data_IF_836699188241
#
_entry.id   IF_836699188241
#
_cell.length_a   1.000
_cell.length_b   1.000
_cell.length_c   1.000
_cell.angle_alpha   90.00
_cell.angle_beta   90.00
_cell.angle_gamma   90.00
#
_symmetry.space_group_name_H-M   'P 1'
#
loop_
_entity.id
_entity.type
_entity.pdbx_description
1 polymer ?
#
# COMPACT_ATOMS: atom_id res chain seq x y z
N UNK A 1 7.28 20.52 16.71
CA UNK A 1 6.28 20.73 17.70
C UNK A 1 4.50 20.24 16.69
N UNK A 2 4.42 19.52 17.96
CA UNK A 2 2.74 19.13 17.66
C UNK A 2 2.94 17.92 16.83
N UNK A 3 2.64 16.63 17.27
CA UNK A 3 2.03 15.30 16.71
C UNK A 3 0.47 15.88 16.37
N UNK A 4 0.28 15.98 15.35
CA UNK A 4 -0.84 15.55 14.56
C UNK A 4 -2.04 14.11 15.14
N UNK A 5 -2.51 14.18 16.23
CA UNK A 5 -3.08 12.60 16.20
C UNK A 5 -4.00 12.76 14.77
N UNK A 6 -4.26 11.90 14.03
CA UNK A 6 -5.67 11.25 13.21
C UNK A 6 -6.84 12.10 13.73
N UNK A 7 -6.98 13.56 13.04
CA UNK A 7 -8.12 14.44 13.21
C UNK A 7 -9.54 13.59 13.24
N UNK A 8 -9.75 12.85 14.75
CA UNK A 8 -11.19 11.95 14.76
C UNK A 8 -12.30 13.50 14.80
N UNK A 9 -12.67 13.00 13.15
CA UNK A 9 -13.58 14.01 12.37
C UNK A 9 -14.37 14.85 13.22
N UNK A 10 -15.35 14.20 13.84
CA UNK A 10 -16.22 14.31 14.45
C UNK A 10 -16.13 13.26 16.41
N UNK A 11 -16.96 14.24 16.95
CA UNK A 11 -16.82 13.80 18.65
C UNK A 11 -18.44 12.90 18.98
N UNK A 12 -18.61 11.77 19.57
CA UNK A 12 -19.93 11.14 19.89
C UNK A 12 -20.59 11.68 19.82
N UNK A 13 -20.51 12.90 20.60
CA UNK A 13 -21.39 13.94 20.84
C UNK A 13 -22.10 14.83 19.46
N UNK A 14 -20.84 14.96 18.66
CA UNK A 14 -20.85 16.13 17.77
C UNK A 14 -21.97 14.56 16.39
N UNK A 15 -21.43 13.39 16.51
CA UNK A 15 -22.18 12.53 15.65
C UNK A 15 -23.65 11.95 16.22
N UNK A 16 -23.90 12.57 17.47
CA UNK A 16 -25.37 12.12 18.02
C UNK A 16 -25.84 13.66 17.88
N UNK A 17 -25.69 14.51 17.85
CA UNK A 17 -26.61 15.99 17.52
C UNK A 17 -27.03 15.87 16.06
N UNK A 18 -27.85 16.89 16.58
CA UNK A 18 -28.89 16.97 14.95
C UNK A 18 -28.56 18.22 14.49
N UNK A 19 -27.47 18.91 14.83
CA UNK A 19 -26.66 19.61 13.93
C UNK A 19 -25.77 19.18 12.63
N UNK A 20 -25.24 17.61 12.73
CA UNK A 20 -24.98 16.96 12.33
C UNK A 20 -25.88 15.92 10.88
N UNK A 21 -25.19 16.26 9.87
CA UNK A 21 -26.78 15.77 8.96
C UNK A 21 -26.55 14.42 8.68
N UNK A 22 -27.19 13.30 8.58
CA UNK A 22 -26.89 12.27 8.23
C UNK A 22 -25.93 11.36 7.00
N UNK A 23 -26.41 12.85 6.36
CA UNK A 23 -25.70 11.98 4.45
C UNK A 23 -24.25 13.12 4.99
N UNK A 24 -23.37 13.35 6.04
CA UNK A 24 -22.37 14.16 5.65
C UNK A 24 -21.26 12.71 6.53
N UNK A 25 -22.53 12.20 7.24
CA UNK A 25 -21.48 11.22 8.42
C UNK A 25 -21.17 10.12 7.62
N UNK A 26 -22.74 9.75 6.60
CA UNK A 26 -22.40 8.76 5.24
C UNK A 26 -21.51 9.01 4.71
N UNK A 27 -21.46 10.26 3.56
CA UNK A 27 -20.07 10.67 2.77
C UNK A 27 -18.65 10.50 3.34
N UNK A 28 -18.82 10.48 4.70
CA UNK A 28 -16.99 10.72 5.37
C UNK A 28 -17.10 9.55 5.67
N UNK A 29 -18.02 8.21 5.93
CA UNK A 29 -17.61 6.82 6.10
C UNK A 29 -17.34 6.64 4.47
N UNK A 30 -18.22 7.16 3.59
CA UNK A 30 -17.79 6.45 2.11
C UNK A 30 -16.42 7.05 1.50
N UNK A 31 -15.81 8.50 2.11
CA UNK A 31 -14.36 8.57 1.39
C UNK A 31 -13.69 8.00 2.23
N UNK A 32 -13.19 7.24 3.86
CA UNK A 32 -11.92 6.71 4.63
C UNK A 32 -12.59 5.54 5.03
N UNK A 33 -13.82 4.91 4.29
CA UNK A 33 -14.17 3.56 4.99
C UNK A 33 -13.63 2.65 3.42
N UNK A 34 -13.43 1.53 3.99
CA UNK A 34 -12.90 0.41 3.43
C UNK A 34 -14.70 -0.16 2.47
N UNK A 35 -14.22 -0.60 1.27
CA UNK A 35 -15.37 -1.11 0.21
C UNK A 35 -15.81 -1.97 0.88
N UNK A 36 -15.34 -3.50 1.61
CA UNK A 36 -15.40 -4.35 2.37
C UNK A 36 -16.58 -3.84 3.56
N UNK A 37 -15.54 -2.86 4.27
CA UNK A 37 -16.26 -1.76 5.70
C UNK A 37 -17.66 -1.39 5.23
N UNK A 38 -17.78 -0.59 4.09
CA UNK A 38 -19.62 -0.20 3.63
C UNK A 38 -20.09 -1.11 3.26
N UNK A 39 -19.53 -2.00 2.07
CA UNK A 39 -20.73 -3.56 1.81
C UNK A 39 -21.54 -3.83 3.52
N UNK A 40 -20.62 -4.38 4.21
CA UNK A 40 -21.25 -5.05 5.46
C UNK A 40 -22.23 -4.25 5.98
N UNK A 41 -21.69 -3.00 6.74
CA UNK A 41 -23.03 -1.58 7.18
C UNK A 41 -23.54 -1.46 6.18
N UNK A 42 -24.14 -1.50 4.51
CA UNK A 42 -25.02 -1.08 3.80
C UNK A 42 -24.60 0.72 3.35
N UNK A 43 -23.39 0.91 3.88
CA UNK A 43 -23.07 2.25 3.37
C UNK A 43 -22.65 2.66 2.18
N UNK A 44 -22.66 1.34 1.32
CA UNK A 44 -22.37 1.94 -0.23
C UNK A 44 -23.83 1.85 -0.85
N UNK A 45 -23.11 2.80 -2.28
CA UNK A 45 -24.15 3.20 -3.06
C UNK A 45 -25.08 4.78 -2.95
N UNK A 46 -26.00 5.53 -3.38
CA UNK A 46 -26.17 6.83 -3.27
C UNK A 46 -26.01 7.38 -1.76
N UNK A 47 -25.97 8.44 -1.31
CA UNK A 47 -26.03 9.15 -0.16
C UNK A 47 -27.21 9.05 0.77
N UNK A 48 -28.13 9.71 -0.66
CA UNK A 48 -29.85 9.85 -0.25
C UNK A 48 -30.42 8.95 -0.14
N UNK A 49 -29.84 7.64 -0.52
CA UNK A 49 -31.31 6.34 -0.25
C UNK A 49 -30.28 5.89 0.67
N UNK A 50 -28.94 5.46 0.88
CA UNK A 50 -28.28 5.65 2.17
C UNK A 50 -28.74 6.77 3.52
N UNK A 51 -29.26 7.48 3.42
CA UNK A 51 -29.36 8.30 4.69
C UNK A 51 -31.26 8.29 4.79
N UNK A 52 -31.37 7.66 4.17
CA UNK A 52 -33.27 7.06 3.95
C UNK A 52 -33.47 5.55 5.28
N UNK A 53 -32.12 5.01 4.89
CA UNK A 53 -32.27 3.51 5.59
C UNK A 53 -31.50 3.27 6.73
N UNK A 54 -30.21 4.27 6.82
CA UNK A 54 -29.60 4.36 8.03
C UNK A 54 -30.39 4.89 9.34
N UNK A 55 -29.94 4.54 10.24
CA UNK A 55 -30.25 5.16 11.30
C UNK A 55 -29.33 5.58 11.76
N UNK A 56 -29.43 7.24 13.18
CA UNK A 56 -28.01 7.64 12.69
C UNK A 56 -27.23 7.01 13.80
N UNK A 57 -27.76 6.44 15.28
CA UNK A 57 -26.89 5.25 16.00
C UNK A 57 -26.01 4.53 15.66
N UNK A 58 -26.61 3.64 14.40
CA UNK A 58 -25.88 2.75 13.67
C UNK A 58 -24.82 3.39 12.65
N UNK A 59 -24.83 4.82 12.43
CA UNK A 59 -23.69 5.72 12.06
C UNK A 59 -22.78 6.24 12.54
N UNK A 60 -23.15 6.35 14.05
CA UNK A 60 -22.25 7.00 14.92
C UNK A 60 -21.23 5.38 15.58
N UNK A 61 -22.09 4.59 15.36
CA UNK A 61 -21.20 3.18 15.75
C UNK A 61 -20.48 2.70 14.80
N UNK A 62 -21.04 3.15 13.55
CA UNK A 62 -19.65 2.59 12.29
C UNK A 62 -18.60 3.55 12.21
N UNK A 63 -19.18 5.02 12.40
CA UNK A 63 -17.23 5.79 12.87
C UNK A 63 -16.73 5.19 13.26
N UNK A 64 -16.91 5.04 14.74
CA UNK A 64 -16.36 4.58 15.80
C UNK A 64 -15.64 3.45 15.47
N UNK A 65 -16.59 2.15 14.80
CA UNK A 65 -15.60 0.67 14.13
C UNK A 65 -15.07 0.99 12.97
N UNK A 66 -14.85 1.94 12.01
CA UNK A 66 -14.12 2.83 11.32
C UNK A 66 -12.60 3.60 11.53
N UNK A 67 -12.86 3.82 12.85
CA UNK A 67 -11.60 4.66 13.36
C UNK A 67 -10.69 3.68 13.87
N UNK A 68 -11.04 2.17 14.37
CA UNK A 68 -10.46 1.51 15.45
C UNK A 68 -9.74 0.13 14.30
N UNK A 69 -10.27 0.58 13.41
CA UNK A 69 -9.20 -0.24 12.11
C UNK A 69 -8.41 0.56 11.43
N UNK A 70 -7.34 -0.27 10.83
CA UNK A 70 -6.04 0.26 10.58
C UNK A 70 -6.85 0.47 8.99
N UNK A 71 -6.69 1.83 8.90
CA UNK A 71 -6.73 2.20 7.07
C UNK A 71 -5.77 1.86 6.27
N UNK A 72 -6.05 0.50 5.61
CA UNK A 72 -5.86 -0.16 4.41
C UNK A 72 -6.25 1.27 2.86
N UNK A 73 -4.60 1.79 2.86
CA UNK A 73 -5.03 2.74 2.55
C UNK A 73 -4.88 2.37 0.59
N UNK A 74 -6.04 2.14 0.09
CA UNK A 74 -6.14 1.73 -1.59
C UNK A 74 -6.04 2.93 -2.23
N UNK A 75 -5.29 3.33 -2.68
CA UNK A 75 -4.66 4.46 -4.14
C UNK A 75 -5.01 3.83 -5.39
N UNK A 76 -5.83 3.91 -5.92
CA UNK A 76 -6.13 2.93 -7.79
C UNK A 76 -5.72 3.76 -8.37
N UNK A 77 -5.54 3.37 -9.79
CA UNK A 77 -5.12 3.19 -11.20
C UNK A 77 -3.95 2.90 -11.58
N UNK A 78 -4.14 1.91 -12.39
CA UNK A 78 -4.75 1.37 -13.53
C UNK A 78 -4.52 0.29 -13.98
N UNK A 79 -5.43 -0.35 -15.10
CA UNK A 79 -5.88 -1.64 -16.12
C UNK A 79 -5.85 -3.02 -15.59
N UNK A 80 -6.83 -3.29 -15.62
CA UNK A 80 -7.84 -4.70 -16.07
C UNK A 80 -6.86 -5.69 -16.09
N UNK A 81 -7.00 -6.24 -14.53
CA UNK A 81 -6.75 -8.08 -14.78
C UNK A 81 -6.65 -8.40 -12.88
N UNK A 82 -8.05 -8.29 -12.33
CA UNK A 82 -8.42 -8.46 -10.52
C UNK A 82 -7.45 -7.53 -9.57
N UNK A 83 -7.87 -8.23 -8.68
CA UNK A 83 -6.89 -7.16 -7.41
C UNK A 83 -5.64 -7.09 -7.46
N UNK A 84 -4.46 -6.57 -7.41
CA UNK A 84 -3.51 -6.35 -7.15
C UNK A 84 -2.84 -7.89 -6.53
N UNK A 85 -2.01 -8.61 -7.00
CA UNK A 85 -1.32 -9.53 -6.15
C UNK A 85 -0.20 -9.11 -5.71
N UNK A 86 -0.22 -7.67 -4.83
CA UNK A 86 1.71 -7.77 -3.88
C UNK A 86 0.77 -6.59 -2.66
N UNK A 87 1.11 -6.78 -1.98
CA UNK A 87 0.88 -6.22 -0.72
C UNK A 87 1.94 -4.82 -0.63
N UNK A 88 1.84 -3.34 -0.59
CA UNK A 88 2.99 -2.71 0.05
C UNK A 88 2.80 -2.48 1.36
N UNK A 89 4.01 -1.91 2.20
CA UNK A 89 3.59 -1.63 3.77
C UNK A 89 4.79 -0.62 3.79
N UNK A 90 4.53 0.83 3.54
CA UNK A 90 5.73 2.00 3.47
C UNK A 90 6.19 1.76 5.25
N UNK A 91 7.77 0.94 5.54
CA UNK A 91 8.64 1.03 6.11
C UNK A 91 8.85 3.03 6.56
N UNK A 92 9.41 3.77 5.62
CA UNK A 92 10.41 4.61 6.16
C UNK A 92 9.70 5.67 4.67
N UNK A 93 9.13 6.49 4.77
CA UNK A 93 8.33 7.73 3.74
C UNK A 93 9.23 8.60 3.19
N UNK A 94 9.07 8.45 1.89
CA UNK A 94 10.36 9.57 1.18
C UNK A 94 9.75 10.59 1.43
N UNK A 95 10.47 11.61 0.44
CA UNK A 95 9.93 12.92 -0.08
C UNK A 95 8.46 12.89 -0.22
N UNK A 96 7.86 12.17 -0.95
CA UNK A 96 6.63 12.14 -1.46
C UNK A 96 6.01 13.29 -2.83
N UNK A 97 7.61 13.39 -3.01
CA UNK A 97 6.98 14.67 -4.34
C UNK A 97 7.35 14.17 -5.59
N UNK A 98 8.77 13.31 -5.53
CA UNK A 98 9.12 12.91 -6.58
C UNK A 98 9.02 11.01 -6.72
N UNK A 99 7.98 10.71 -7.89
CA UNK A 99 7.66 9.50 -7.96
C UNK A 99 8.51 9.25 -9.72
N UNK A 100 9.09 7.47 -10.07
CA UNK A 100 9.49 7.63 -11.20
C UNK A 100 8.02 6.97 -11.58
N UNK A 101 8.12 7.85 -13.17
CA UNK A 101 7.63 7.36 -14.29
C UNK A 101 7.81 6.08 -14.89
N UNK A 102 7.09 5.84 -15.77
CA UNK A 102 7.13 4.53 -17.05
C UNK A 102 8.16 5.05 -17.65
N UNK A 103 9.66 4.03 -17.53
CA UNK A 103 10.66 4.83 -18.70
C UNK A 103 11.88 5.37 -17.73
N UNK A 104 11.45 5.57 -16.43
CA UNK A 104 12.39 6.09 -15.64
C UNK A 104 13.41 5.33 -15.19
N UNK A 105 14.94 5.94 -15.12
CA UNK A 105 15.52 4.70 -13.98
C UNK A 105 15.69 5.09 -13.04
N UNK A 106 14.82 3.63 -11.99
CA UNK A 106 15.25 4.57 -10.78
C UNK A 106 16.66 3.68 -10.43
N UNK A 107 16.95 3.69 -8.97
CA UNK A 107 18.65 3.25 -7.77
C UNK A 107 17.75 3.19 -7.15
N UNK A 108 17.79 2.14 -6.72
CA UNK A 108 16.81 1.28 -5.46
C UNK A 108 18.11 0.29 -4.81
N UNK A 109 17.99 0.22 -3.15
CA UNK A 109 18.34 -0.92 -2.87
C UNK A 109 17.32 -2.02 -2.06
N UNK A 110 17.69 -3.58 -2.22
CA UNK A 110 16.26 -3.90 -1.99
C UNK A 110 17.02 -5.35 -0.99
N UNK A 111 16.29 -6.25 -0.65
CA UNK A 111 16.67 -7.24 -0.33
C UNK A 111 15.35 -8.30 -0.28
N UNK A 112 15.42 -9.54 -0.93
CA UNK A 112 14.39 -10.49 -1.43
C UNK A 112 14.81 -11.50 0.18
N UNK A 113 13.08 -11.88 0.78
CA UNK A 113 13.29 -13.04 1.53
C UNK A 113 12.22 -13.76 1.18
N UNK A 114 11.99 -15.25 1.13
CA UNK A 114 10.99 -15.98 1.38
C UNK A 114 10.14 -15.85 2.77
N UNK A 115 9.20 -16.73 2.73
CA UNK A 115 8.25 -16.58 3.82
C UNK A 115 8.55 -17.18 5.41
N UNK A 116 9.75 -18.03 5.16
CA UNK A 116 10.72 -18.70 5.87
C UNK A 116 11.73 -17.47 6.24
N UNK A 117 12.25 -16.53 5.61
CA UNK A 117 12.65 -15.76 6.41
C UNK A 117 13.85 -15.51 5.59
N UNK A 118 14.40 -16.50 4.68
CA UNK A 118 15.35 -17.08 3.87
C UNK A 118 15.80 -16.25 2.76
N UNK A 119 16.89 -15.13 2.94
CA UNK A 119 17.61 -14.01 2.09
C UNK A 119 17.72 -15.39 0.56
N UNK A 120 16.80 -14.59 -0.51
CA UNK A 120 17.36 -15.53 -1.89
C UNK A 120 18.03 -14.55 -3.04
N UNK A 121 17.73 -13.08 -2.29
CA UNK A 121 18.54 -11.92 -3.00
C UNK A 121 18.67 -10.74 -2.80
N UNK A 122 19.30 -10.53 -2.44
CA UNK A 122 19.91 -8.80 -2.27
C UNK A 122 21.11 -7.68 -2.47
N UNK A 123 21.02 -7.08 -2.86
CA UNK A 123 21.88 -5.76 -3.58
C UNK A 123 22.57 -5.08 -2.13
N UNK A 124 21.60 -5.39 -0.78
CA UNK A 124 22.35 -4.02 0.31
C UNK A 124 23.97 -4.98 0.77
N UNK A 125 25.40 -4.08 0.26
CA UNK A 125 26.51 -4.77 0.90
C UNK A 125 26.48 -4.29 1.98
N UNK A 126 26.63 -5.57 3.40
CA UNK A 126 26.46 -5.37 4.55
C UNK A 126 28.23 -5.33 5.05
N UNK A 127 29.18 -5.59 4.24
CA UNK A 127 30.39 -5.78 4.47
C UNK A 127 31.33 -3.90 4.25
N UNK A 128 31.56 -3.69 5.37
CA UNK A 128 32.26 -2.16 5.45
C UNK A 128 33.22 -1.70 4.84
N UNK A 129 34.09 -3.21 4.12
CA UNK A 129 35.05 -2.82 3.12
C UNK A 129 34.71 -2.85 1.74
N UNK A 130 33.63 -3.01 1.47
CA UNK A 130 32.69 -3.04 0.14
C UNK A 130 31.36 -1.98 -0.28
N UNK A 131 31.21 -1.41 1.01
CA UNK A 131 30.03 -0.29 1.35
C UNK A 131 31.53 0.92 0.29
N UNK A 132 32.20 1.33 -0.37
CA UNK A 132 32.30 2.14 -1.09
C UNK A 132 32.81 2.07 -2.43
N UNK A 133 32.05 0.15 -2.79
CA UNK A 133 32.04 0.34 -4.30
C UNK A 133 30.95 -0.31 -4.46
N UNK A 134 29.59 0.02 -2.83
CA UNK A 134 28.14 -0.77 -3.43
C UNK A 134 27.59 0.46 -4.21
N UNK A 135 27.16 -0.05 -5.30
CA UNK A 135 26.39 0.41 -6.49
C UNK A 135 24.48 0.19 -6.17
N UNK A 136 23.92 1.07 -5.75
CA UNK A 136 22.06 0.54 -6.09
C UNK A 136 22.05 0.06 -7.33
N UNK A 137 20.90 -0.90 -7.53
CA UNK A 137 20.30 -1.58 -8.75
C UNK A 137 19.67 -0.15 -9.19
N UNK A 138 19.99 -0.27 -10.72
CA UNK A 138 19.61 0.85 -11.77
C UNK A 138 19.00 -0.16 -12.74
N UNK A 139 17.75 0.40 -12.51
CA UNK A 139 17.05 -0.31 -13.89
C UNK A 139 15.66 0.65 -14.40
N UNK A 140 14.78 0.88 -15.23
CA UNK A 140 14.29 1.02 -16.19
C UNK A 140 12.66 0.74 -15.26
N UNK A 141 11.53 1.36 -15.03
CA UNK A 141 10.50 0.82 -14.39
C UNK A 141 9.86 1.41 -15.21
N UNK A 142 8.24 0.49 -14.81
CA UNK A 142 6.92 0.42 -16.00
C UNK A 142 7.21 -0.34 -17.13
N UNK A 143 7.69 -0.77 -17.81
CA UNK A 143 8.50 -1.16 -18.80
C UNK A 143 9.20 -3.14 -19.00
N UNK A 144 8.59 -3.72 -17.80
CA UNK A 144 8.55 -4.94 -17.37
C UNK A 144 9.77 -5.41 -17.74
N UNK A 145 11.11 -4.79 -17.13
CA UNK A 145 12.39 -4.86 -16.68
C UNK A 145 12.60 -6.11 -15.27
N UNK A 146 11.48 -5.59 -14.55
CA UNK A 146 10.92 -6.61 -13.65
C UNK A 146 10.34 -7.15 -13.32
N UNK A 147 10.04 -7.66 -12.18
CA UNK A 147 8.75 -8.77 -11.97
C UNK A 147 7.39 -7.72 -12.02
N UNK A 148 6.37 -7.84 -12.27
CA UNK A 148 5.06 -6.93 -12.21
C UNK A 148 4.67 -6.16 -10.59
N UNK A 149 4.64 -7.48 -9.55
CA UNK A 149 4.63 -6.80 -8.57
C UNK A 149 5.52 -5.58 -8.30
N UNK A 150 6.71 -5.38 -8.84
CA UNK A 150 7.93 -4.34 -8.70
C UNK A 150 7.17 -3.12 -9.20
N UNK A 151 7.39 -3.56 -10.56
CA UNK A 151 6.67 -2.24 -11.44
C UNK A 151 5.64 -1.55 -11.08
N UNK A 152 4.86 -2.42 -10.70
CA UNK A 152 3.75 -1.31 -9.96
C UNK A 152 3.85 -0.90 -8.60
N UNK A 153 4.37 -1.33 -8.04
CA UNK A 153 5.25 -1.28 -6.52
C UNK A 153 5.51 -0.31 -6.84
N UNK A 154 7.09 0.18 -7.30
CA UNK A 154 7.89 1.25 -7.52
C UNK A 154 7.35 2.70 -8.25
N UNK A 155 6.33 2.80 -9.13
CA UNK A 155 5.76 3.38 -9.51
C UNK A 155 4.91 4.73 -8.29
N UNK A 156 4.47 3.67 -7.61
CA UNK A 156 3.84 4.70 -6.05
C UNK A 156 5.10 5.09 -4.92
N UNK A 157 6.43 4.35 -4.89
CA UNK A 157 7.52 4.94 -4.38
C UNK A 157 8.10 6.02 -4.71
N UNK A 158 8.02 7.09 -2.89
CA UNK A 158 8.70 8.42 -3.55
C UNK A 158 10.35 7.83 -3.26
N UNK A 159 11.20 9.00 -3.60
CA UNK A 159 12.38 9.26 -3.74
C UNK A 159 12.44 9.35 -2.31
N UNK A 160 13.29 8.49 -2.06
CA UNK A 160 14.29 8.02 -0.07
C UNK A 160 12.88 7.41 0.64
N UNK A 161 11.87 7.30 0.05
CA UNK A 161 10.57 5.78 0.49
C UNK A 161 11.63 4.71 0.59
N UNK A 162 11.36 3.92 2.06
CA UNK A 162 11.73 2.53 2.46
C UNK A 162 10.39 1.70 2.38
N UNK A 163 10.15 1.01 1.67
CA UNK A 163 8.47 0.22 1.52
C UNK A 163 9.19 -1.52 1.85
N UNK A 164 8.16 -2.21 2.15
CA UNK A 164 8.23 -3.68 2.27
C UNK A 164 7.23 -4.03 1.20
N UNK A 165 7.32 -5.36 0.30
CA UNK A 165 6.74 -5.27 -1.10
C UNK A 165 6.60 -7.07 -0.65
N UNK A 166 5.41 -7.21 -0.48
CA UNK A 166 4.67 -8.68 -0.26
C UNK A 166 4.22 -9.18 -1.62
N UNK A 167 4.79 -9.78 -2.40
CA UNK A 167 4.25 -9.92 -3.80
C UNK A 167 3.91 -11.91 -3.97
N UNK A 168 2.82 -12.18 -4.22
CA UNK A 168 2.16 -13.29 -4.24
C UNK A 168 3.08 -13.97 -5.77
N UNK A 169 3.02 -15.21 -6.13
CA UNK A 169 4.23 -15.77 -7.20
C UNK A 169 3.29 -15.41 -8.16
N UNK A 170 2.02 -15.21 -8.18
CA UNK A 170 1.60 -15.14 -9.34
C UNK A 170 1.63 -13.39 -10.50
N UNK A 171 2.67 -12.59 -9.55
CA UNK A 171 3.52 -11.47 -10.07
C UNK A 171 4.80 -11.51 -9.77
N UNK A 172 5.07 -12.53 -9.53
CA UNK A 172 6.92 -12.87 -9.50
C UNK A 172 7.23 -13.89 -9.88
N UNK A 173 7.89 -15.52 -9.45
CA UNK A 173 7.76 -16.54 -10.84
C UNK A 173 7.10 -17.46 -10.84
N UNK A 174 5.77 -17.12 -10.27
CA UNK A 174 4.16 -18.28 -10.59
C UNK A 174 4.49 -19.82 -9.85
N UNK A 175 4.08 -20.42 -10.58
CA UNK A 175 3.63 -21.90 -10.24
C UNK A 175 5.28 -22.65 -10.85
N UNK A 176 5.81 -22.30 -11.48
CA UNK A 176 7.25 -22.32 -11.64
C UNK A 176 8.39 -22.83 -10.53
N UNK A 177 8.30 -21.52 -10.02
CA UNK A 177 9.14 -20.49 -9.14
C UNK A 177 10.79 -20.41 -9.49
N UNK A 178 11.57 -19.93 -8.95
CA UNK A 178 12.78 -20.06 -9.59
C UNK A 178 14.13 -20.78 -9.11
N UNK A 179 14.25 -21.80 -9.56
CA UNK A 179 15.28 -22.94 -8.89
C UNK A 179 16.71 -22.46 -8.99
N UNK A 180 17.20 -21.84 -9.67
CA UNK A 180 18.49 -20.91 -9.87
C UNK A 180 18.55 -19.71 -8.38
N UNK A 181 17.21 -19.00 -8.14
CA UNK A 181 17.83 -18.40 -7.16
C UNK A 181 16.82 -19.11 -5.66
N UNK A 182 16.74 -20.32 -5.26
CA UNK A 182 16.52 -21.21 -4.76
C UNK A 182 15.19 -21.02 -4.18
N UNK A 183 14.07 -20.69 -5.10
CA UNK A 183 12.95 -20.10 -5.04
C UNK A 183 11.51 -21.38 -5.24
N UNK A 184 10.82 -21.70 -4.47
CA UNK A 184 10.28 -23.00 -4.89
C UNK A 184 9.21 -22.36 -5.40
N UNK A 185 8.90 -23.25 -6.22
CA UNK A 185 7.08 -23.19 -7.03
C UNK A 185 6.09 -22.32 -5.92
N UNK A 186 5.36 -21.57 -6.62
CA UNK A 186 4.20 -20.31 -5.42
C UNK A 186 4.86 -20.34 -4.34
N UNK A 187 6.07 -19.52 -4.63
CA UNK A 187 6.74 -19.10 -3.11
C UNK A 187 6.20 -17.76 -3.62
N UNK A 188 5.58 -17.05 -2.44
CA UNK A 188 5.81 -15.32 -1.83
C UNK A 188 6.72 -14.86 -1.30
N UNK A 189 6.91 -14.17 -2.31
CA UNK A 189 8.38 -13.47 -2.56
C UNK A 189 8.09 -12.05 -1.45
N UNK A 190 8.78 -11.67 -0.16
CA UNK A 190 9.03 -10.41 0.13
C UNK A 190 10.06 -9.76 0.07
N UNK A 191 10.11 -8.73 -0.36
CA UNK A 191 10.96 -7.39 -0.74
C UNK A 191 11.16 -6.48 0.26
N UNK A 192 11.98 -5.98 0.47
CA UNK A 192 12.55 -4.69 1.14
C UNK A 192 13.10 -3.69 0.48
N UNK A 193 12.52 -2.71 -0.11
CA UNK A 193 13.01 -1.77 -1.14
C UNK A 193 12.99 -0.47 -0.63
N UNK A 194 14.27 -0.11 -0.66
CA UNK A 194 15.05 1.70 -0.92
C UNK A 194 14.87 2.47 -1.44
N UNK A 195 14.09 3.53 -1.92
CA UNK A 195 14.36 4.16 -3.43
C UNK A 195 15.20 5.12 -2.93
N UNK A 196 16.55 4.94 -3.62
CA UNK A 196 17.82 5.98 -3.29
C UNK A 196 17.63 7.58 -3.96
N UNK A 197 17.45 6.99 -5.69
CA UNK A 197 17.11 8.15 -6.61
C UNK A 197 16.58 7.47 -7.86
N UNK A 198 15.80 8.75 -8.86
CA UNK A 198 15.22 8.58 -9.83
C UNK A 198 15.97 9.26 -10.96
N UNK A 199 16.53 9.57 -12.36
CA UNK A 199 17.22 10.10 -12.80
C UNK A 199 15.63 10.66 -13.90
#
# INVERSE_FOLDING_TARGET
MAAAVPQRAWTVEQLRSEQLPKKDIIKFLQDHGSDSFLAEHKLLGNIKNVAKTANKDHLVKNVKLNEDKPKETKSEETVDEGPPKYIKSVLKKGDKTNFPKKGDVVHCWYTGTLQDGTVFDTNIQTSSKKKKNAKPLSFKVGIGKVIRGWDEALLTMSKGEKARLEIEPEWAYGKKGQPDAKIPPNAKLIFEVELVDID
#
